data_IF_135126371049
#
_entry.id   IF_135126371049
#
_cell.length_a   1.000
_cell.length_b   1.000
_cell.length_c   1.000
_cell.angle_alpha   90.00
_cell.angle_beta   90.00
_cell.angle_gamma   90.00
#
_symmetry.space_group_name_H-M   'P 1'
#
loop_
_entity.id
_entity.type
_entity.pdbx_description
1 polymer ?
#
# COMPACT_ATOMS: atom_id res chain seq x y z
N UNK A 1 3.66 -23.67 -2.79
CA UNK A 1 4.14 -22.59 -1.88
C UNK A 1 4.89 -21.22 -2.46
N UNK A 2 4.27 -20.02 -1.62
CA UNK A 2 4.18 -18.70 -1.82
C UNK A 2 5.46 -18.17 -1.40
N UNK A 3 5.61 -17.54 -1.71
CA UNK A 3 7.33 -16.46 -1.87
C UNK A 3 6.71 -15.32 -1.00
N UNK A 4 7.39 -15.14 0.44
CA UNK A 4 6.96 -14.61 1.26
C UNK A 4 7.71 -13.09 0.65
N UNK A 5 8.21 -13.02 -0.31
CA UNK A 5 9.03 -11.61 -0.56
C UNK A 5 8.34 -11.03 -2.22
N UNK A 6 7.96 -11.46 -2.79
CA UNK A 6 7.00 -11.16 -4.25
C UNK A 6 5.61 -12.04 -4.07
N UNK A 7 5.28 -12.84 -3.53
CA UNK A 7 3.89 -13.23 -3.48
C UNK A 7 3.49 -14.58 -4.68
N UNK A 8 4.76 -14.64 -5.04
CA UNK A 8 4.41 -15.70 -6.23
C UNK A 8 3.90 -16.97 -5.53
N UNK A 9 3.16 -17.80 -6.56
CA UNK A 9 2.88 -19.21 -6.32
C UNK A 9 3.99 -20.48 -6.84
N UNK A 10 4.57 -21.01 -6.40
CA UNK A 10 5.56 -22.13 -7.07
C UNK A 10 5.69 -23.14 -6.55
N UNK A 11 5.70 -24.31 -6.97
CA UNK A 11 5.91 -25.60 -6.37
C UNK A 11 7.08 -25.89 -5.67
N UNK A 12 6.23 -26.66 -4.60
CA UNK A 12 7.24 -26.67 -2.95
C UNK A 12 8.72 -27.42 -3.38
N UNK A 13 8.65 -28.42 -4.39
CA UNK A 13 10.10 -28.86 -4.81
C UNK A 13 11.01 -27.70 -5.82
N UNK A 14 10.90 -26.56 -5.10
CA UNK A 14 12.00 -25.52 -5.97
C UNK A 14 12.93 -24.87 -4.74
N UNK A 15 13.97 -25.12 -5.01
CA UNK A 15 14.77 -24.41 -4.15
C UNK A 15 15.32 -23.05 -3.88
N UNK A 16 14.37 -22.32 -4.74
CA UNK A 16 14.48 -20.81 -4.81
C UNK A 16 12.72 -20.27 -5.50
N UNK A 17 12.52 -19.19 -5.38
CA UNK A 17 11.34 -18.69 -6.31
C UNK A 17 11.90 -18.15 -7.75
N UNK A 18 11.16 -18.92 -8.49
CA UNK A 18 11.49 -18.57 -9.89
C UNK A 18 11.27 -17.21 -10.69
N UNK A 19 10.33 -16.22 -9.55
CA UNK A 19 10.45 -14.94 -10.17
C UNK A 19 11.05 -14.09 -9.52
N UNK A 20 11.50 -14.77 -8.19
CA UNK A 20 12.45 -12.87 -7.45
C UNK A 20 14.12 -13.93 -6.96
N UNK A 21 14.06 -14.92 -7.68
CA UNK A 21 15.40 -15.93 -7.22
C UNK A 21 15.62 -15.24 -6.04
N UNK A 22 14.86 -15.49 -4.73
CA UNK A 22 15.25 -15.67 -3.11
C UNK A 22 14.71 -17.20 -2.69
N UNK A 23 15.53 -17.51 -1.87
CA UNK A 23 15.27 -18.87 -1.23
C UNK A 23 14.22 -18.77 -0.52
N UNK A 24 13.32 -19.68 -0.55
CA UNK A 24 12.51 -19.84 0.77
C UNK A 24 12.51 -19.81 2.27
N UNK A 25 12.39 -18.84 2.80
CA UNK A 25 12.23 -18.65 4.46
C UNK A 25 10.98 -20.16 4.96
N UNK A 26 11.12 -21.12 4.58
CA UNK A 26 10.14 -22.29 5.44
C UNK A 26 10.87 -21.95 6.87
N UNK A 27 9.63 -21.18 7.27
CA UNK A 27 9.55 -22.14 8.94
C UNK A 27 7.93 -22.71 8.90
N UNK A 28 7.40 -24.01 8.57
CA UNK A 28 6.55 -24.74 8.84
C UNK A 28 5.28 -24.25 9.32
N UNK A 29 5.73 -23.70 10.12
CA UNK A 29 4.81 -23.51 11.63
C UNK A 29 3.59 -22.38 11.51
N UNK A 30 4.16 -21.42 10.26
CA UNK A 30 3.19 -20.29 10.31
C UNK A 30 2.13 -20.06 8.41
N UNK A 31 1.92 -21.19 8.14
CA UNK A 31 1.33 -21.09 7.27
C UNK A 31 0.16 -22.03 6.73
N UNK A 32 -0.90 -22.29 6.50
CA UNK A 32 -1.74 -23.05 7.19
C UNK A 32 -2.74 -22.66 5.47
N UNK A 33 -2.87 -23.31 4.55
CA UNK A 33 -3.55 -23.44 3.81
C UNK A 33 -4.55 -24.21 3.47
N UNK A 34 -6.18 -23.22 3.57
CA UNK A 34 -7.30 -24.35 3.36
C UNK A 34 -7.50 -24.18 1.90
N UNK A 35 -7.59 -25.45 1.24
CA UNK A 35 -7.83 -25.64 0.50
C UNK A 35 -9.59 -25.77 0.26
N UNK A 36 -10.71 -24.44 0.14
CA UNK A 36 -11.66 -24.65 -0.41
C UNK A 36 -12.20 -24.23 -1.95
N UNK A 37 -13.20 -25.39 -2.45
CA UNK A 37 -13.14 -25.42 -3.65
C UNK A 37 -14.44 -24.53 -4.33
N UNK A 38 -14.81 -23.46 -3.43
CA UNK A 38 -15.76 -22.47 -4.16
C UNK A 38 -15.06 -20.86 -3.66
N UNK A 39 -14.58 -20.41 -4.29
CA UNK A 39 -14.13 -18.91 -4.33
C UNK A 39 -13.04 -18.36 -3.41
N UNK A 40 -12.05 -17.82 -3.97
CA UNK A 40 -11.28 -16.60 -3.91
C UNK A 40 -9.83 -16.93 -2.39
N UNK A 41 -9.21 -17.05 -2.85
CA UNK A 41 -7.78 -17.30 -1.45
C UNK A 41 -7.82 -16.37 -0.66
N UNK A 42 -7.66 -16.67 0.57
CA UNK A 42 -7.55 -15.71 1.78
C UNK A 42 -5.58 -16.39 2.20
N UNK A 43 -5.02 -15.62 1.87
CA UNK A 43 -3.70 -16.16 2.42
C UNK A 43 -3.23 -15.62 3.59
N UNK A 44 -3.19 -15.86 4.59
CA UNK A 44 -2.72 -16.00 6.00
C UNK A 44 -1.29 -15.46 6.00
N UNK A 45 -1.14 -14.30 6.37
CA UNK A 45 0.74 -13.75 7.13
C UNK A 45 0.51 -13.37 8.51
N UNK A 46 1.02 -13.86 9.39
CA UNK A 46 1.05 -13.68 10.61
C UNK A 46 0.22 -14.12 11.44
N UNK A 47 0.69 -14.76 12.41
CA UNK A 47 0.15 -14.81 13.88
C UNK A 47 -0.52 -13.49 14.94
N UNK A 48 0.60 -12.32 14.11
CA UNK A 48 0.26 -11.53 15.51
C UNK A 48 -0.37 -10.00 14.81
N UNK A 49 -1.08 -10.45 13.87
CA UNK A 49 -2.07 -9.23 13.36
C UNK A 49 -3.15 -10.13 12.98
N UNK A 50 -4.37 -9.62 13.37
CA UNK A 50 -5.80 -10.23 13.17
C UNK A 50 -6.53 -9.61 12.04
N UNK A 51 -5.36 -9.39 11.38
CA UNK A 51 -6.01 -8.91 9.58
C UNK A 51 -5.67 -9.60 8.45
N UNK A 52 -6.37 -10.08 7.43
CA UNK A 52 -6.66 -10.84 6.27
C UNK A 52 -6.13 -9.76 5.45
N UNK A 53 -4.73 -9.87 4.63
CA UNK A 53 -4.20 -9.31 3.90
C UNK A 53 -4.84 -10.20 2.40
N UNK A 54 -5.04 -9.00 1.42
CA UNK A 54 -5.58 -9.54 0.35
C UNK A 54 -4.53 -9.86 -0.87
N UNK A 55 -4.34 -11.06 -1.46
CA UNK A 55 -3.53 -11.21 -2.82
C UNK A 55 -3.29 -9.76 -3.85
N UNK A 56 -4.73 -9.02 -3.77
CA UNK A 56 -4.12 -7.74 -4.90
C UNK A 56 -2.96 -6.70 -4.32
N UNK A 57 -3.03 -7.05 -2.55
CA UNK A 57 -1.76 -6.42 -2.24
C UNK A 57 -0.46 -6.51 -1.71
N UNK A 58 -0.72 -7.87 -2.11
CA UNK A 58 0.96 -9.09 -2.09
C UNK A 58 1.68 -8.34 -2.34
N UNK A 59 2.13 -7.40 -3.53
CA UNK A 59 3.34 -6.93 -4.40
C UNK A 59 3.65 -5.38 -3.28
N UNK A 60 2.70 -5.17 -2.79
CA UNK A 60 2.76 -3.81 -1.80
C UNK A 60 3.70 -3.91 -0.34
N UNK A 61 4.19 -3.05 -0.26
CA UNK A 61 5.23 -2.75 1.79
C UNK A 61 3.88 -3.49 2.40
N UNK A 62 4.89 -4.24 3.47
CA UNK A 62 3.82 -4.60 4.45
C UNK A 62 3.01 -3.78 5.10
N UNK A 63 3.59 -2.04 5.47
CA UNK A 63 3.12 -1.01 5.65
C UNK A 63 1.94 -0.89 4.56
N UNK A 64 1.81 -1.07 3.17
CA UNK A 64 0.20 -0.71 2.88
C UNK A 64 -0.62 -1.75 2.57
N UNK A 65 0.12 -3.18 2.39
CA UNK A 65 -0.81 -4.11 2.83
C UNK A 65 -1.75 -4.04 3.59
N UNK A 66 -1.50 -3.79 5.13
CA UNK A 66 -2.26 -3.82 6.21
C UNK A 66 -3.27 -2.46 5.69
N UNK A 67 -2.79 -0.90 6.01
CA UNK A 67 -3.25 -0.07 5.89
C UNK A 67 -4.49 -0.33 4.29
N UNK A 68 -4.30 -0.77 3.65
CA UNK A 68 -5.05 -0.71 2.07
C UNK A 68 -6.29 -1.48 2.66
N UNK A 69 -5.75 -3.00 3.52
CA UNK A 69 -6.51 -4.27 3.99
C UNK A 69 -7.44 -3.48 5.01
N UNK A 70 -7.09 -2.52 5.98
CA UNK A 70 -8.10 -2.35 6.90
C UNK A 70 -8.73 -1.09 5.62
N UNK A 71 -8.26 -0.66 5.16
CA UNK A 71 -9.54 0.75 4.04
C UNK A 71 -10.50 -0.09 3.44
N UNK A 72 -10.07 -1.22 2.32
CA UNK A 72 -11.42 -2.20 1.70
C UNK A 72 -11.73 -2.97 2.90
N UNK A 73 -11.70 -3.07 3.82
CA UNK A 73 -12.48 -4.36 4.98
C UNK A 73 -13.91 -2.93 5.34
N UNK A 74 -12.88 -2.07 5.72
CA UNK A 74 -14.12 -0.93 6.54
C UNK A 74 -15.04 -0.27 4.79
N UNK A 75 -14.99 -1.20 4.12
CA UNK A 75 -16.21 -0.13 2.67
C UNK A 75 -15.60 1.29 2.61
N UNK A 76 -14.06 1.39 2.87
CA UNK A 76 -13.65 2.49 2.24
C UNK A 76 -13.86 3.68 3.95
N UNK A 77 -14.92 3.65 4.97
CA UNK A 77 -14.95 4.35 5.96
C UNK A 77 -13.44 4.50 6.60
N UNK A 78 -12.93 3.55 6.70
CA UNK A 78 -11.53 3.82 7.50
C UNK A 78 -10.40 4.49 6.05
N UNK A 79 -9.80 5.71 6.03
CA UNK A 79 -8.91 6.08 5.09
C UNK A 79 -7.50 6.43 5.36
N UNK A 80 -7.12 5.13 5.71
CA UNK A 80 -5.53 5.15 6.47
C UNK A 80 -5.63 5.85 7.93
N UNK A 81 -4.00 5.68 8.06
CA UNK A 81 -3.65 6.48 9.53
C UNK A 81 -2.59 7.21 8.63
N UNK A 82 -2.37 8.46 9.94
CA UNK A 82 -1.46 9.77 9.26
C UNK A 82 0.09 8.89 8.79
N UNK A 83 0.18 9.32 7.70
CA UNK A 83 1.35 9.29 7.23
C UNK A 83 2.64 10.31 6.95
N UNK A 84 3.93 9.82 7.95
CA UNK A 84 4.82 10.78 8.47
C UNK A 84 5.26 11.25 6.70
N UNK A 85 5.96 10.43 5.74
CA UNK A 85 6.55 10.57 4.38
C UNK A 85 5.82 11.39 3.55
N UNK A 86 4.89 11.70 3.23
CA UNK A 86 3.97 12.59 2.60
C UNK A 86 3.77 13.50 3.37
N UNK A 87 3.34 13.71 4.72
CA UNK A 87 3.69 14.84 5.25
C UNK A 87 5.03 15.84 4.95
N UNK A 88 5.84 15.26 5.35
CA UNK A 88 7.61 15.62 5.10
C UNK A 88 7.70 15.65 3.89
N UNK A 89 7.42 14.71 2.73
CA UNK A 89 8.19 14.77 1.64
C UNK A 89 6.92 14.42 0.34
N UNK A 90 6.00 15.36 0.37
CA UNK A 90 4.59 15.01 -0.38
C UNK A 90 4.47 14.74 -1.72
N UNK A 91 5.36 15.64 -2.49
CA UNK A 91 5.63 14.94 -4.27
C UNK A 91 6.68 14.29 -4.55
N UNK A 92 7.69 14.65 -3.65
CA UNK A 92 8.50 12.90 -3.67
C UNK A 92 8.54 11.81 -3.51
N UNK A 93 7.08 11.78 -2.37
CA UNK A 93 6.35 10.42 -2.10
C UNK A 93 5.17 9.84 -2.64
N UNK A 94 4.65 11.10 -3.38
CA UNK A 94 3.90 10.29 -4.47
C UNK A 94 4.92 9.96 -5.65
N UNK A 95 6.34 10.21 -6.38
CA UNK A 95 6.92 9.72 -7.31
C UNK A 95 7.42 8.38 -6.76
N UNK A 96 7.85 8.30 -5.71
CA UNK A 96 7.74 7.00 -5.28
C UNK A 96 7.18 5.94 -5.16
N UNK A 97 5.65 6.42 -5.53
CA UNK A 97 4.44 5.28 -5.73
C UNK A 97 4.06 5.27 -6.90
N UNK A 98 4.96 5.76 -8.41
CA UNK A 98 4.27 5.86 -9.23
C UNK A 98 2.97 7.07 -9.41
N UNK A 99 2.47 7.88 -9.18
CA UNK A 99 1.53 9.02 -8.67
C UNK A 99 2.04 10.27 -9.59
N UNK A 100 2.24 10.30 -10.75
CA UNK A 100 3.12 11.32 -11.21
C UNK A 100 2.21 12.08 -11.67
N UNK A 101 0.76 11.81 -12.00
CA UNK A 101 -0.22 13.03 -12.23
C UNK A 101 -0.39 13.80 -10.97
N UNK A 102 -0.72 13.16 -9.93
CA UNK A 102 -0.55 13.58 -8.60
C UNK A 102 0.50 14.29 -8.08
N UNK A 103 1.60 14.18 -8.53
CA UNK A 103 3.05 14.66 -8.36
C UNK A 103 3.14 16.38 -8.81
N UNK A 104 2.68 16.10 -10.36
CA UNK A 104 2.92 17.27 -11.08
C UNK A 104 1.58 18.41 -10.62
N UNK A 105 0.58 17.93 -10.16
CA UNK A 105 -0.70 18.84 -9.60
C UNK A 105 -0.39 19.19 -8.71
N UNK A 106 -0.14 19.02 -7.67
CA UNK A 106 1.41 19.26 -6.14
C UNK A 106 1.61 20.02 -6.61
N UNK A 107 3.07 19.76 -7.30
CA UNK A 107 3.84 20.87 -7.59
C UNK A 107 3.27 22.19 -8.21
N UNK A 108 2.18 21.96 -9.02
CA UNK A 108 2.11 23.26 -9.48
C UNK A 108 1.10 24.13 -8.75
N UNK A 109 0.28 23.52 -7.49
CA UNK A 109 -0.94 23.95 -7.26
C UNK A 109 0.19 24.96 -5.75
N UNK A 110 0.56 23.80 -5.22
CA UNK A 110 1.61 24.54 -3.97
C UNK A 110 2.52 25.23 -4.53
N UNK A 111 3.31 25.18 -5.44
CA UNK A 111 4.48 25.59 -5.75
C UNK A 111 3.86 27.22 -6.00
N UNK A 112 2.63 27.47 -7.10
CA UNK A 112 2.27 28.81 -7.68
C UNK A 112 1.36 29.36 -6.62
N UNK A 113 1.09 28.75 -5.26
CA UNK A 113 -0.01 29.44 -4.16
C UNK A 113 1.02 29.85 -2.88
N UNK A 114 2.47 29.15 -2.74
CA UNK A 114 2.94 29.39 -1.85
C UNK A 114 3.56 31.12 -2.32
N UNK A 115 3.74 31.07 -3.33
CA UNK A 115 4.00 32.91 -3.05
C UNK A 115 3.06 33.76 -2.74
N UNK A 116 1.70 33.18 -2.86
CA UNK A 116 0.83 34.53 -2.35
C UNK A 116 0.03 34.05 -0.86
N UNK A 117 0.11 32.40 -0.49
CA UNK A 117 -0.50 32.17 0.76
C UNK A 117 0.47 32.41 1.94
N UNK A 118 1.67 32.35 1.31
CA UNK A 118 2.38 32.17 2.56
C UNK A 118 2.80 30.81 2.70
N UNK A 119 3.55 30.42 4.08
CA UNK A 119 4.00 28.63 4.50
C UNK A 119 3.25 28.07 5.01
N UNK A 120 2.52 28.95 5.38
CA UNK A 120 0.99 28.61 6.70
C UNK A 120 0.09 27.20 5.73
N UNK A 121 0.01 27.85 4.27
CA UNK A 121 -0.78 27.10 3.28
C UNK A 121 -0.13 25.97 3.21
N UNK A 122 1.10 25.79 2.97
CA UNK A 122 1.68 24.91 2.22
C UNK A 122 2.28 24.04 4.10
N UNK A 123 2.38 24.15 4.78
CA UNK A 123 2.03 23.02 6.09
C UNK A 123 0.63 22.79 5.99
N UNK A 124 -0.56 23.29 6.00
CA UNK A 124 -2.31 22.90 5.97
C UNK A 124 -2.24 21.71 4.94
N UNK A 125 -1.23 22.02 3.68
CA UNK A 125 -1.44 21.17 2.65
C UNK A 125 -0.92 19.73 2.77
N UNK A 126 0.48 19.62 3.68
CA UNK A 126 1.08 18.81 3.71
C UNK A 126 0.53 18.14 5.18
N UNK A 127 -0.12 19.12 6.12
CA UNK A 127 -1.01 18.09 7.08
C UNK A 127 -2.04 17.32 6.25
N UNK A 128 -2.61 17.55 5.21
CA UNK A 128 -3.95 16.81 4.45
C UNK A 128 -3.26 15.74 3.87
N UNK A 129 -2.05 15.50 3.05
CA UNK A 129 -0.89 15.07 3.01
C UNK A 129 -1.16 13.75 3.68
N UNK A 130 -0.69 14.22 4.94
CA UNK A 130 -0.68 13.26 5.83
C UNK A 130 -1.45 12.04 6.30
N UNK A 131 -2.63 13.32 6.32
CA UNK A 131 -3.71 12.35 6.79
C UNK A 131 -4.22 10.81 5.85
N UNK A 132 -4.26 11.73 4.50
CA UNK A 132 -4.93 11.54 3.17
C UNK A 132 -4.69 10.63 2.46
N UNK A 133 -3.17 10.48 2.25
CA UNK A 133 -1.90 9.59 1.75
C UNK A 133 -2.47 8.44 1.58
N UNK A 134 -2.24 7.72 2.36
CA UNK A 134 -3.13 6.59 2.63
C UNK A 134 -3.90 5.88 2.03
N UNK A 135 -5.30 6.53 1.73
CA UNK A 135 -6.31 6.59 1.15
C UNK A 135 -6.16 6.55 -0.58
N UNK A 136 -5.45 8.04 -0.71
CA UNK A 136 -5.29 8.25 -2.18
C UNK A 136 -4.49 7.63 -2.68
N UNK A 137 -3.42 6.56 -2.49
CA UNK A 137 -2.48 5.58 -2.67
C UNK A 137 -3.23 4.34 -3.09
N UNK A 138 -4.33 4.49 -2.07
CA UNK A 138 -5.41 3.34 -1.91
C UNK A 138 -6.01 2.81 -3.44
N UNK A 139 -6.80 4.31 -3.74
CA UNK A 139 -7.11 4.40 -4.32
C UNK A 139 -6.84 4.39 -5.67
N UNK A 140 -5.57 4.95 -6.00
CA UNK A 140 -4.24 4.98 -7.26
C UNK A 140 -4.29 3.50 -7.83
N UNK A 141 -3.96 2.73 -6.48
CA UNK A 141 -3.31 1.66 -7.13
C UNK A 141 -4.89 0.51 -7.48
N UNK A 142 -5.84 0.58 -6.46
CA UNK A 142 -7.23 -0.34 -6.91
C UNK A 142 -8.20 0.26 -7.93
N UNK A 143 -8.04 1.50 -8.54
CA UNK A 143 -8.99 2.12 -9.44
C UNK A 143 -8.22 3.28 -10.31
N UNK A 144 -7.26 3.63 -10.63
CA UNK A 144 -6.50 4.78 -10.76
C UNK A 144 -6.73 5.50 -10.76
N UNK A 145 -7.57 6.35 -10.02
CA UNK A 145 -7.87 7.48 -9.16
C UNK A 145 -7.45 8.05 -8.28
N UNK A 146 -7.75 9.46 -8.52
CA UNK A 146 -6.96 10.10 -7.12
C UNK A 146 -8.35 11.16 -6.18
N UNK A 147 -8.82 10.00 -5.05
CA UNK A 147 -9.46 10.32 -4.29
C UNK A 147 -8.72 11.05 -2.72
N UNK A 148 -9.43 12.22 -2.45
CA UNK A 148 -8.78 12.21 -1.26
C UNK A 148 -9.71 12.29 0.00
N UNK A 149 -11.24 12.07 -0.28
CA UNK A 149 -12.27 11.50 0.23
C UNK A 149 -13.07 10.84 0.00
#
# INVERSE_FOLDING_TARGET
MLCKNCGFDYNENSNFCPKCNRKPDIDKDDIVIINDENCHGEYYRNSKTKYNVYDEFANLKPYYQLEFTKIKDSGETYKGKFNFFPFLFSWIWMLTKKMYVGAVVYIIVVGALTNYVHGVFSLLFAIVMGIRANYMYYNYYTKGTYKLW
#
